data_IF_344391721823
#
_entry.id   IF_344391721823
#
_cell.length_a   1.000
_cell.length_b   1.000
_cell.length_c   1.000
_cell.angle_alpha   90.00
_cell.angle_beta   90.00
_cell.angle_gamma   90.00
#
_symmetry.space_group_name_H-M   'P 1'
#
loop_
_entity.id
_entity.type
_entity.pdbx_description
1 polymer ?
#
# COMPACT_ATOMS: atom_id res chain seq x y z
N UNK A 1 -36.92 -16.77 -46.96
CA UNK A 1 -35.64 -16.31 -45.55
C UNK A 1 -35.34 -14.91 -45.30
N UNK A 2 -35.93 -14.29 -44.45
CA UNK A 2 -35.89 -12.73 -44.24
C UNK A 2 -34.79 -12.99 -43.06
N UNK A 3 -33.41 -12.58 -43.48
CA UNK A 3 -32.21 -11.50 -42.13
C UNK A 3 -32.45 -10.60 -42.52
N UNK A 4 -33.30 -9.70 -41.33
CA UNK A 4 -32.49 -8.47 -41.09
C UNK A 4 -31.11 -8.04 -41.03
N UNK A 5 -30.42 -7.13 -41.74
CA UNK A 5 -29.31 -6.41 -41.34
C UNK A 5 -29.24 -6.16 -39.98
N UNK A 6 -29.04 -6.53 -38.98
CA UNK A 6 -28.89 -5.49 -37.45
C UNK A 6 -27.52 -4.66 -37.84
N UNK A 7 -27.79 -3.26 -37.42
CA UNK A 7 -27.45 -1.88 -37.83
C UNK A 7 -25.86 -1.75 -37.00
N UNK A 8 -25.15 -1.85 -37.76
CA UNK A 8 -23.23 -1.75 -36.99
C UNK A 8 -23.27 -0.45 -36.29
N UNK A 9 -23.79 -0.42 -35.09
CA UNK A 9 -23.75 1.01 -34.44
C UNK A 9 -22.35 1.71 -34.26
N UNK A 10 -21.70 2.87 -34.36
CA UNK A 10 -20.34 3.04 -33.74
C UNK A 10 -20.02 3.19 -32.41
N UNK A 11 -19.05 3.27 -32.15
CA UNK A 11 -18.08 3.45 -30.86
C UNK A 11 -18.93 4.82 -30.46
N UNK A 12 -18.78 5.24 -31.73
CA UNK A 12 -19.04 7.09 -31.38
C UNK A 12 -20.21 7.32 -31.08
N UNK A 13 -21.58 6.51 -31.85
CA UNK A 13 -22.64 6.71 -31.64
C UNK A 13 -23.09 6.40 -30.44
N UNK A 14 -22.74 5.20 -30.05
CA UNK A 14 -23.33 4.85 -28.60
C UNK A 14 -22.67 5.37 -27.31
N UNK A 15 -21.36 5.93 -27.96
CA UNK A 15 -20.50 7.11 -26.69
C UNK A 15 -21.66 8.52 -26.57
N UNK A 16 -22.14 9.18 -27.60
CA UNK A 16 -23.42 10.10 -27.84
C UNK A 16 -24.77 9.70 -27.24
N UNK A 17 -25.01 8.43 -27.54
CA UNK A 17 -26.27 7.34 -26.39
C UNK A 17 -26.18 8.08 -24.80
N UNK A 18 -24.66 7.21 -24.35
CA UNK A 18 -24.34 6.75 -23.03
C UNK A 18 -24.53 8.49 -23.00
N UNK A 19 -24.05 9.16 -23.26
CA UNK A 19 -23.81 10.88 -22.39
C UNK A 19 -25.59 11.84 -22.82
N UNK A 20 -26.18 11.52 -23.75
CA UNK A 20 -27.39 11.77 -23.96
C UNK A 20 -28.43 11.16 -22.20
N UNK A 21 -28.45 10.04 -22.34
CA UNK A 21 -29.40 9.43 -21.38
C UNK A 21 -28.59 9.64 -20.00
N UNK A 22 -27.38 9.85 -19.55
CA UNK A 22 -26.90 10.21 -18.51
C UNK A 22 -27.31 12.10 -18.36
N UNK A 23 -27.28 12.56 -18.62
CA UNK A 23 -27.60 14.03 -19.23
C UNK A 23 -29.16 14.03 -18.99
N UNK A 24 -30.00 13.29 -19.33
CA UNK A 24 -31.35 13.00 -19.11
C UNK A 24 -32.01 12.22 -17.43
N UNK A 25 -31.07 11.83 -17.15
CA UNK A 25 -31.02 10.74 -15.46
C UNK A 25 -30.41 11.98 -14.70
N UNK A 26 -29.69 13.02 -15.40
CA UNK A 26 -29.62 14.28 -14.52
C UNK A 26 -30.82 15.32 -13.96
N UNK A 27 -32.22 15.01 -14.82
CA UNK A 27 -33.26 15.77 -14.55
C UNK A 27 -33.65 14.51 -13.44
N UNK A 28 -33.54 13.49 -12.91
CA UNK A 28 -34.40 13.00 -11.81
C UNK A 28 -33.42 12.73 -10.80
N UNK A 29 -33.45 14.01 -10.29
CA UNK A 29 -32.67 14.02 -8.94
C UNK A 29 -31.34 13.91 -8.67
N UNK A 30 -30.38 14.25 -8.96
CA UNK A 30 -29.11 14.32 -8.21
C UNK A 30 -29.27 14.86 -6.39
N UNK A 31 -29.36 14.19 -5.70
CA UNK A 31 -29.40 14.44 -4.35
C UNK A 31 -27.99 14.77 -3.82
N UNK A 32 -27.75 15.76 -3.89
CA UNK A 32 -25.93 16.57 -3.74
C UNK A 32 -26.43 16.82 -2.13
N UNK A 33 -26.20 16.62 -1.00
CA UNK A 33 -26.21 16.70 0.41
C UNK A 33 -25.63 18.43 0.44
N UNK A 34 -26.58 18.80 0.09
CA UNK A 34 -26.53 20.66 0.79
C UNK A 34 -26.62 20.69 1.99
N UNK A 35 -25.37 21.74 2.52
CA UNK A 35 -25.73 22.19 3.57
C UNK A 35 -26.10 23.47 3.43
N UNK A 36 -27.50 23.94 4.67
CA UNK A 36 -28.34 24.66 4.52
C UNK A 36 -27.69 26.13 4.52
N UNK A 37 -28.46 27.02 3.96
CA UNK A 37 -27.79 28.22 3.00
C UNK A 37 -27.69 29.32 4.72
N UNK A 38 -27.34 30.30 4.50
CA UNK A 38 -26.55 31.19 5.47
C UNK A 38 -27.88 32.00 6.18
N UNK A 39 -28.04 31.25 7.11
CA UNK A 39 -28.89 31.82 8.55
C UNK A 39 -29.61 30.23 9.41
N UNK A 40 -28.95 29.73 9.98
CA UNK A 40 -28.85 28.68 11.17
C UNK A 40 -27.83 28.06 12.08
N UNK A 41 -28.09 28.77 13.26
CA UNK A 41 -26.89 28.33 14.21
C UNK A 41 -27.55 27.12 14.51
N UNK A 42 -27.05 26.52 14.53
CA UNK A 42 -27.16 25.05 15.29
C UNK A 42 -25.51 24.22 15.55
N UNK A 43 -24.80 24.61 16.35
CA UNK A 43 -23.82 23.80 16.22
C UNK A 43 -23.98 22.13 16.17
N UNK A 44 -23.48 21.82 15.17
CA UNK A 44 -23.41 20.19 14.65
C UNK A 44 -22.29 19.56 15.78
N UNK A 45 -22.76 17.86 15.92
CA UNK A 45 -21.79 17.23 16.91
C UNK A 45 -20.30 16.75 15.64
N UNK A 46 -20.59 17.84 14.38
CA UNK A 46 -19.26 17.16 14.04
C UNK A 46 -18.25 18.46 13.35
N UNK A 47 -18.23 19.29 14.67
CA UNK A 47 -17.10 20.08 14.52
C UNK A 47 -15.74 19.52 14.88
N UNK A 48 -15.25 18.67 15.31
CA UNK A 48 -14.29 17.66 15.54
C UNK A 48 -13.34 16.46 14.72
N UNK A 49 -13.61 16.80 13.49
CA UNK A 49 -12.93 16.12 12.50
C UNK A 49 -11.55 17.34 12.29
N UNK A 50 -10.60 16.68 13.13
CA UNK A 50 -9.19 17.64 13.10
C UNK A 50 -9.34 17.74 11.73
N UNK A 51 -8.44 18.81 11.54
CA UNK A 51 -7.41 19.02 10.09
C UNK A 51 -6.75 18.79 9.93
N UNK A 52 -6.42 16.99 9.99
CA UNK A 52 -5.11 16.06 9.43
C UNK A 52 -4.34 16.27 8.11
N UNK A 53 -3.98 17.61 8.45
CA UNK A 53 -2.85 18.29 7.28
C UNK A 53 -1.53 17.51 7.83
N UNK A 54 -0.56 16.94 6.55
CA UNK A 54 0.70 16.85 6.83
C UNK A 54 1.56 17.45 5.79
N UNK A 55 2.88 17.72 6.22
CA UNK A 55 3.69 18.30 5.31
C UNK A 55 4.40 17.39 4.05
N UNK A 56 4.98 17.85 2.87
CA UNK A 56 5.43 17.00 2.57
C UNK A 56 7.14 16.97 2.30
N UNK A 57 7.44 17.69 3.47
CA UNK A 57 8.60 17.34 4.24
C UNK A 57 8.78 16.05 5.39
N UNK A 58 7.66 16.38 5.67
CA UNK A 58 7.77 15.26 7.21
C UNK A 58 7.19 13.64 6.27
N UNK A 59 6.64 13.70 4.73
CA UNK A 59 6.67 12.38 4.15
C UNK A 59 7.41 12.16 3.48
N UNK A 60 8.26 12.77 3.43
CA UNK A 60 9.64 12.94 2.64
C UNK A 60 10.68 11.99 3.68
N UNK A 61 11.03 12.71 4.89
CA UNK A 61 11.57 12.38 6.02
C UNK A 61 10.93 10.75 6.46
N UNK A 62 9.61 10.49 6.65
CA UNK A 62 9.56 9.11 6.65
C UNK A 62 9.47 8.14 5.94
N UNK A 63 9.78 8.31 4.38
CA UNK A 63 10.43 7.30 3.16
C UNK A 63 12.07 7.44 3.80
N UNK A 64 12.37 8.41 4.03
CA UNK A 64 14.43 7.86 4.21
C UNK A 64 14.23 7.42 5.73
N UNK A 65 13.79 7.57 6.59
CA UNK A 65 13.62 6.71 8.13
C UNK A 65 13.05 5.44 6.92
N UNK A 66 12.41 5.10 6.82
CA UNK A 66 11.76 3.79 6.25
C UNK A 66 13.19 2.81 5.36
N UNK A 67 13.63 3.67 4.09
CA UNK A 67 14.79 3.42 3.45
C UNK A 67 15.77 3.29 4.49
N UNK A 68 16.35 3.82 5.50
CA UNK A 68 17.52 3.60 6.41
C UNK A 68 17.50 2.13 7.28
N UNK A 69 15.87 2.28 7.31
CA UNK A 69 15.36 0.72 8.52
C UNK A 69 16.01 -0.15 7.30
N UNK A 70 15.22 -0.06 6.10
CA UNK A 70 15.78 -1.29 5.15
C UNK A 70 16.96 -1.76 5.55
N UNK A 71 18.01 -0.85 4.77
CA UNK A 71 19.27 -0.85 4.72
C UNK A 71 20.01 -1.54 5.87
N UNK A 72 19.67 -1.20 6.81
CA UNK A 72 20.36 -1.56 8.11
C UNK A 72 19.67 -3.37 8.55
N UNK A 73 18.02 -3.34 8.69
CA UNK A 73 17.63 -4.38 8.74
C UNK A 73 18.31 -5.45 7.75
N UNK A 74 18.44 -5.19 6.36
CA UNK A 74 19.16 -5.89 5.62
C UNK A 74 20.38 -6.72 6.28
N UNK A 75 21.43 -5.89 6.07
CA UNK A 75 22.50 -5.46 6.77
C UNK A 75 22.78 -6.73 7.99
N UNK A 76 22.20 -6.01 9.31
CA UNK A 76 22.23 -6.76 10.38
C UNK A 76 21.73 -8.07 10.81
N UNK A 77 20.45 -8.13 10.17
CA UNK A 77 19.54 -8.85 9.58
C UNK A 77 20.21 -9.70 8.95
N UNK A 78 20.73 -10.26 8.09
CA UNK A 78 21.62 -11.43 7.26
C UNK A 78 22.89 -11.75 8.17
N UNK A 79 24.01 -10.53 9.04
CA UNK A 79 24.56 -11.06 10.01
C UNK A 79 24.12 -12.15 11.01
N UNK A 80 22.73 -12.08 11.71
CA UNK A 80 22.39 -12.59 12.79
C UNK A 80 22.03 -13.69 12.33
N UNK A 81 21.59 -14.24 11.39
CA UNK A 81 21.15 -15.17 10.34
C UNK A 81 22.30 -15.71 10.23
N UNK A 82 23.01 -15.65 9.46
CA UNK A 82 24.22 -15.96 9.18
C UNK A 82 25.32 -16.83 10.29
N UNK A 83 25.20 -15.81 11.25
CA UNK A 83 26.38 -16.24 12.49
C UNK A 83 25.31 -17.36 13.22
N UNK A 84 23.93 -17.27 13.76
CA UNK A 84 23.15 -18.08 14.13
C UNK A 84 22.93 -19.85 13.58
N UNK A 85 23.20 -19.14 12.39
CA UNK A 85 22.88 -20.49 11.30
C UNK A 85 24.31 -21.23 11.64
N UNK A 86 25.68 -20.82 11.48
CA UNK A 86 26.58 -21.31 12.15
C UNK A 86 26.93 -21.95 13.42
N UNK A 87 26.51 -21.41 14.10
CA UNK A 87 25.96 -21.79 15.78
C UNK A 87 25.11 -22.96 15.87
N UNK A 88 23.94 -23.00 14.93
CA UNK A 88 23.18 -24.44 15.20
C UNK A 88 23.75 -25.33 14.88
N UNK A 89 24.43 -25.18 13.51
CA UNK A 89 24.91 -26.10 13.01
C UNK A 89 26.21 -27.28 13.46
N UNK A 90 26.97 -26.09 14.26
CA UNK A 90 28.48 -26.75 15.02
C UNK A 90 27.53 -27.05 16.12
N UNK A 91 26.85 -26.99 16.96
CA UNK A 91 26.00 -27.47 17.94
C UNK A 91 24.59 -28.67 17.76
N UNK A 92 24.60 -29.08 16.72
CA UNK A 92 23.48 -30.11 15.97
C UNK A 92 24.05 -31.54 16.46
N UNK A 93 24.94 -31.90 16.18
CA UNK A 93 25.75 -33.26 16.25
C UNK A 93 25.79 -33.69 17.79
N UNK A 94 25.91 -32.62 18.91
CA UNK A 94 26.64 -32.72 20.65
C UNK A 94 25.17 -32.33 21.47
N UNK A 95 24.11 -31.76 20.42
CA UNK A 95 23.50 -30.83 21.48
C UNK A 95 21.72 -30.34 20.72
N UNK A 96 20.73 -30.81 21.37
CA UNK A 96 19.51 -30.63 20.83
C UNK A 96 19.03 -29.14 20.62
N UNK A 97 19.89 -28.27 21.51
CA UNK A 97 20.04 -26.91 21.38
C UNK A 97 20.24 -26.59 19.58
N UNK A 98 21.02 -27.12 19.03
CA UNK A 98 21.21 -26.82 17.61
C UNK A 98 20.03 -27.11 16.56
N UNK A 99 18.93 -27.98 17.10
CA UNK A 99 18.14 -28.35 16.36
C UNK A 99 17.06 -27.26 16.50
N UNK A 100 16.76 -26.55 17.95
CA UNK A 100 15.66 -25.60 18.14
C UNK A 100 16.26 -24.55 17.83
N UNK A 101 17.49 -23.99 17.70
CA UNK A 101 18.43 -22.95 17.29
C UNK A 101 17.61 -23.12 15.61
N UNK A 102 17.90 -23.53 15.15
CA UNK A 102 17.85 -23.85 13.68
C UNK A 102 16.14 -23.13 13.57
N UNK A 103 15.72 -23.88 14.11
CA UNK A 103 14.23 -23.24 14.19
C UNK A 103 14.12 -21.60 14.58
N UNK A 104 14.56 -21.41 15.27
CA UNK A 104 14.86 -19.89 15.30
C UNK A 104 15.64 -19.27 14.51
N UNK A 105 15.82 -19.64 13.84
CA UNK A 105 16.95 -18.72 12.64
C UNK A 105 15.87 -18.84 11.29
N UNK A 106 14.61 -20.14 11.56
CA UNK A 106 14.53 -19.65 10.50
C UNK A 106 12.99 -19.07 10.45
N UNK A 107 12.46 -18.65 12.41
CA UNK A 107 11.21 -17.73 12.13
C UNK A 107 11.80 -16.43 11.93
N UNK A 108 13.44 -16.40 12.64
CA UNK A 108 14.13 -14.96 12.58
C UNK A 108 13.97 -14.15 11.38
N UNK A 109 14.75 -15.31 10.02
CA UNK A 109 14.45 -14.99 8.40
C UNK A 109 13.18 -14.37 7.96
N UNK A 110 12.08 -15.13 8.53
CA UNK A 110 10.65 -14.91 7.91
C UNK A 110 10.32 -13.38 8.79
N UNK A 111 10.91 -12.96 9.90
CA UNK A 111 10.79 -12.03 10.30
C UNK A 111 11.14 -10.58 9.27
N UNK A 112 12.39 -10.68 9.32
CA UNK A 112 13.57 -9.89 8.96
C UNK A 112 13.16 -9.51 7.62
N UNK A 113 12.27 -11.01 6.71
CA UNK A 113 11.69 -10.35 4.98
C UNK A 113 10.65 -9.91 5.20
N UNK A 114 9.91 -9.85 6.44
CA UNK A 114 8.62 -9.16 6.28
C UNK A 114 8.84 -7.87 6.63
N UNK A 115 9.29 -7.21 7.60
CA UNK A 115 10.03 -6.27 8.05
C UNK A 115 10.49 -5.71 6.87
N UNK A 116 11.73 -6.13 6.35
CA UNK A 116 11.85 -5.56 4.63
C UNK A 116 11.08 -4.92 3.69
N UNK A 117 10.25 -6.33 3.32
CA UNK A 117 9.43 -5.91 2.56
C UNK A 117 8.28 -4.83 2.75
N UNK A 118 7.96 -4.46 3.81
CA UNK A 118 7.11 -3.06 4.48
C UNK A 118 7.81 -2.25 4.48
N UNK A 119 9.25 -2.07 5.19
CA UNK A 119 9.90 -1.04 4.74
C UNK A 119 10.51 -0.64 3.50
N UNK A 120 10.40 -1.24 2.20
CA UNK A 120 10.30 -1.19 0.69
C UNK A 120 8.83 -0.80 0.49
N UNK A 121 7.97 -1.18 1.25
CA UNK A 121 6.37 -0.78 0.38
C UNK A 121 6.23 0.70 1.22
N UNK A 122 6.52 1.25 2.41
CA UNK A 122 6.78 2.71 2.87
C UNK A 122 7.20 3.24 1.68
N UNK A 123 8.37 3.59 1.70
CA UNK A 123 9.28 4.27 1.17
C UNK A 123 9.02 3.91 -0.46
N UNK A 124 8.87 3.24 -1.01
CA UNK A 124 8.48 3.43 -2.66
C UNK A 124 6.80 4.24 -2.56
N UNK A 125 6.07 4.18 -1.68
CA UNK A 125 4.44 4.86 -1.51
C UNK A 125 5.24 6.06 -1.56
N UNK A 126 5.67 6.33 -0.14
CA UNK A 126 5.96 7.61 -0.37
C UNK A 126 6.94 8.54 -1.60
N UNK A 127 8.26 7.60 -1.61
CA UNK A 127 8.51 7.45 -3.05
C UNK A 127 7.58 8.00 -4.08
N UNK A 128 6.53 7.33 -4.54
CA UNK A 128 5.73 7.90 -5.97
C UNK A 128 4.90 8.77 -5.29
N UNK A 129 4.63 9.14 -4.18
CA UNK A 129 3.51 10.40 -3.47
C UNK A 129 4.23 11.47 -3.93
N UNK A 130 5.78 11.47 -3.67
CA UNK A 130 6.18 13.02 -3.79
C UNK A 130 6.93 13.07 -5.15
N UNK A 131 6.86 11.75 -6.09
CA UNK A 131 7.20 12.01 -7.39
C UNK A 131 6.07 12.28 -8.84
N UNK A 132 4.80 11.90 -8.13
CA UNK A 132 3.15 12.25 -8.58
C UNK A 132 3.28 13.63 -8.53
N UNK A 133 3.82 14.18 -7.72
CA UNK A 133 3.90 15.64 -7.74
C UNK A 133 5.64 16.39 -8.18
N UNK A 134 6.69 16.08 -8.30
CA UNK A 134 7.71 15.95 -8.98
C UNK A 134 8.46 15.56 -10.07
N UNK A 135 8.29 14.38 -10.57
CA UNK A 135 8.56 13.58 -11.79
C UNK A 135 9.48 12.90 -11.98
N UNK A 136 10.69 12.35 -11.15
CA UNK A 136 11.56 11.22 -11.23
C UNK A 136 11.54 10.18 -9.97
N UNK A 137 11.67 8.96 -11.10
CA UNK A 137 11.34 7.07 -10.41
C UNK A 137 12.60 7.35 -9.33
N UNK A 138 12.46 6.47 -8.50
CA UNK A 138 13.41 5.48 -7.61
C UNK A 138 12.91 4.62 -7.08
N UNK A 139 12.84 3.14 -7.93
CA UNK A 139 12.16 1.74 -7.20
C UNK A 139 13.13 1.08 -6.43
N UNK A 140 12.63 0.13 -5.24
CA UNK A 140 12.63 -0.18 -4.42
C UNK A 140 12.20 -1.39 -4.59
N UNK A 141 12.76 -3.02 -4.84
CA UNK A 141 12.28 -4.02 -5.01
C UNK A 141 11.88 -4.50 -3.66
N UNK A 142 10.47 -4.72 -3.67
CA UNK A 142 9.58 -5.40 -2.52
C UNK A 142 9.64 -7.01 -2.71
N UNK A 143 10.30 -7.52 -1.72
CA UNK A 143 10.24 -9.33 -2.04
C UNK A 143 8.63 -9.86 -1.96
N UNK A 144 7.36 -9.18 -0.61
CA UNK A 144 6.35 -9.63 -0.58
C UNK A 144 4.97 -8.57 -0.76
N UNK A 145 4.07 -8.89 -1.46
CA UNK A 145 3.35 -8.10 -1.64
C UNK A 145 2.44 -7.95 0.03
N UNK A 146 1.43 -6.99 -0.14
CA UNK A 146 1.04 -6.13 1.19
C UNK A 146 0.15 -7.82 2.40
N UNK A 147 -0.79 -8.03 1.04
CA UNK A 147 -1.48 -9.53 1.86
C UNK A 147 -0.79 -10.62 2.71
N UNK A 148 0.78 -10.94 2.22
CA UNK A 148 1.54 -11.84 2.24
C UNK A 148 2.37 -10.95 3.67
N UNK A 149 2.68 -9.72 4.07
CA UNK A 149 2.76 -9.25 5.29
C UNK A 149 1.97 -9.35 6.03
N UNK A 150 0.65 -9.26 5.62
CA UNK A 150 -0.25 -8.95 7.08
C UNK A 150 0.02 -10.60 8.00
N UNK A 151 -0.69 -11.74 7.03
CA UNK A 151 -0.14 -13.21 7.90
C UNK A 151 0.96 -13.30 8.35
N UNK A 152 2.31 -12.66 8.07
CA UNK A 152 3.51 -12.49 9.00
C UNK A 152 4.20 -12.09 10.18
N UNK A 153 2.69 -11.00 10.45
CA UNK A 153 2.69 -9.52 11.66
C UNK A 153 1.84 -10.61 13.08
N UNK A 154 1.40 -11.62 12.84
CA UNK A 154 0.71 -12.62 13.54
C UNK A 154 1.14 -13.01 14.73
#
# INVERSE_FOLDING_TARGET
MVFSHGGNVSFEDEWAQIKSEAAQRQETHMRLNQVDGPGGTAPSPAAQKGDLSVKAKDLAAIGDAAFKLYQRLDKDGDHAQTTSATAAKDLKDDFDIGGALSDVVETWRTQVNSLLAACAHISNHLDYTKKAHAGDEHYIAASFSYETLDENFR
#
